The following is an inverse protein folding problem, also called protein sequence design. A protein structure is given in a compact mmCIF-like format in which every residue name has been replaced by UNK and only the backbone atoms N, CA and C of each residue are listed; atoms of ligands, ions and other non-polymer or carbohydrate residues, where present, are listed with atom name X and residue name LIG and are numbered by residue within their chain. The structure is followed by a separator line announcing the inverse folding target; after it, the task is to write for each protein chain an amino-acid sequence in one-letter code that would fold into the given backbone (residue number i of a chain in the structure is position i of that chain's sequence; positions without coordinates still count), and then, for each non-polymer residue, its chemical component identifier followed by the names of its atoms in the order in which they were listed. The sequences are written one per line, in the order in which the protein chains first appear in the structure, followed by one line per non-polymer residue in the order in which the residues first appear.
data_IF_264054918756
#
_entry.id   IF_264054918756
#
_cell.length_a   1.000
_cell.length_b   1.000
_cell.length_c   1.000
_cell.angle_alpha   90.00
_cell.angle_beta   90.00
_cell.angle_gamma   90.00
#
_symmetry.space_group_name_H-M   'P 1'
#
loop_
_entity.id
_entity.type
_entity.pdbx_description
1 polymer ?
#
# COMPACT_ATOMS: atom_id res chain seq x y z
N UNK A 1 19.44 3.71 -5.56
CA UNK A 1 18.54 4.79 -5.07
C UNK A 1 16.81 3.83 -4.86
N UNK A 2 17.21 2.61 -5.52
CA UNK A 2 16.06 1.57 -6.46
C UNK A 2 15.16 0.95 -5.32
N UNK A 3 15.44 0.72 -4.46
CA UNK A 3 14.23 0.06 -3.34
C UNK A 3 13.21 0.76 -2.89
N UNK A 4 13.74 2.02 -2.58
CA UNK A 4 12.57 3.18 -2.35
C UNK A 4 11.37 3.44 -3.15
N UNK A 5 12.14 3.88 -4.42
CA UNK A 5 10.70 4.20 -5.47
C UNK A 5 10.52 2.80 -5.85
N UNK A 6 10.79 1.77 -6.13
CA UNK A 6 10.07 0.47 -6.47
C UNK A 6 8.68 0.26 -5.37
N UNK A 7 9.17 0.08 -4.10
CA UNK A 7 8.08 0.26 -3.11
C UNK A 7 7.03 1.17 -3.10
N UNK A 8 7.60 2.27 -3.19
CA UNK A 8 6.67 3.91 -3.56
C UNK A 8 6.15 3.45 -4.74
N UNK A 9 6.46 2.99 -5.83
CA UNK A 9 5.50 3.14 -7.35
C UNK A 9 4.84 1.62 -7.23
N UNK A 10 4.84 0.19 -6.44
CA UNK A 10 4.38 -0.78 -6.01
C UNK A 10 2.73 -0.60 -5.34
N UNK A 11 3.01 0.81 -4.16
CA UNK A 11 2.08 0.86 -3.65
C UNK A 11 1.00 2.08 -4.16
N UNK A 12 1.67 2.67 -5.29
CA UNK A 12 0.67 4.20 -5.92
C UNK A 12 0.14 3.43 -7.08
N UNK A 13 0.04 2.91 -7.91
CA UNK A 13 -0.46 2.51 -8.88
C UNK A 13 -1.69 1.47 -8.55
N UNK A 14 -1.78 0.84 -6.86
CA UNK A 14 -3.27 0.70 -6.60
C UNK A 14 -4.16 1.74 -5.87
N UNK A 15 -4.04 2.76 -6.58
CA UNK A 15 -4.59 3.81 -5.99
C UNK A 15 -5.60 4.40 -6.72
N UNK A 16 -5.53 3.85 -8.08
CA UNK A 16 -6.63 4.21 -9.17
C UNK A 16 -7.41 3.67 -8.69
N UNK A 17 -8.83 3.97 -8.89
CA UNK A 17 -10.44 4.09 -8.76
C UNK A 17 -10.68 3.11 -9.50
N UNK A 18 -11.80 1.96 -9.02
CA UNK A 18 -11.80 1.04 -9.91
C UNK A 18 -11.09 -0.07 -10.05
N UNK A 19 -10.05 -0.18 -9.75
CA UNK A 19 -8.98 -1.99 -9.76
C UNK A 19 -10.25 -2.60 -8.71
N UNK A 20 -10.63 -2.29 -7.93
CA UNK A 20 -11.25 -3.32 -7.11
C UNK A 20 -12.33 -4.77 -8.18
N UNK A 21 -12.45 -5.77 -7.73
CA UNK A 21 -12.84 -6.70 -8.33
C UNK A 21 -11.86 -7.08 -9.57
N UNK A 22 -10.78 -6.77 -10.15
CA UNK A 22 -9.69 -7.11 -11.26
C UNK A 22 -9.48 -8.25 -11.01
N UNK A 23 -9.28 -9.34 -11.66
CA UNK A 23 -8.24 -10.56 -11.45
C UNK A 23 -6.56 -10.08 -11.88
N UNK A 24 -5.84 -11.21 -11.42
CA UNK A 24 -4.23 -10.44 -11.39
C UNK A 24 -4.10 -10.43 -12.74
N UNK A 25 -4.44 -10.90 -13.70
CA UNK A 25 -4.32 -10.76 -15.20
C UNK A 25 -4.62 -9.24 -15.27
N UNK A 26 -5.55 -8.64 -15.38
CA UNK A 26 -6.20 -7.39 -15.30
C UNK A 26 -5.74 -6.22 -14.38
N UNK A 27 -4.57 -6.90 -13.39
CA UNK A 27 -4.10 -5.75 -12.40
C UNK A 27 -2.71 -5.76 -13.04
N UNK A 28 -1.80 -6.89 -13.62
CA UNK A 28 -0.86 -6.70 -14.46
C UNK A 28 -1.03 -5.61 -15.90
N UNK A 29 -2.07 -5.50 -16.50
CA UNK A 29 -2.28 -4.51 -17.20
C UNK A 29 -2.48 -3.11 -16.70
N UNK A 30 -3.35 -3.14 -15.72
CA UNK A 30 -3.68 -1.78 -15.09
C UNK A 30 -2.36 -1.27 -14.59
N UNK A 31 -1.27 -1.97 -13.98
CA UNK A 31 0.25 -1.66 -13.63
C UNK A 31 0.89 -1.05 -14.52
N UNK A 32 0.86 -1.52 -15.91
CA UNK A 32 1.88 -1.38 -16.84
C UNK A 32 0.82 0.05 -17.76
N UNK A 33 -0.21 0.18 -17.64
CA UNK A 33 -1.26 1.26 -18.31
C UNK A 33 -0.84 2.67 -17.32
N UNK A 34 -0.97 2.73 -16.27
CA UNK A 34 -0.79 3.30 -14.62
C UNK A 34 0.67 4.30 -15.12
N UNK A 35 1.82 2.84 -15.37
CA UNK A 35 3.57 3.59 -15.83
C UNK A 35 3.47 4.24 -16.90
N UNK A 36 2.61 4.46 -17.81
CA UNK A 36 2.77 4.56 -19.16
C UNK A 36 2.15 6.04 -18.91
N UNK A 37 0.78 5.95 -18.48
CA UNK A 37 0.02 7.22 -17.84
C UNK A 37 0.64 8.32 -17.12
N UNK A 38 1.68 7.77 -16.27
CA UNK A 38 2.89 8.58 -15.24
C UNK A 38 3.51 9.26 -15.95
N UNK A 39 4.18 8.41 -17.05
CA UNK A 39 5.37 8.78 -17.46
C UNK A 39 4.96 10.15 -19.03
N UNK A 40 3.47 9.99 -18.84
CA UNK A 40 2.98 11.14 -20.16
C UNK A 40 2.59 12.49 -19.24
N UNK A 41 2.06 11.83 -18.11
CA UNK A 41 1.64 12.62 -17.54
C UNK A 41 2.76 13.82 -16.70
N UNK A 42 4.15 13.32 -16.69
CA UNK A 42 5.37 13.90 -15.93
C UNK A 42 5.87 14.55 -16.75
N UNK A 43 5.94 13.93 -18.25
CA UNK A 43 6.55 14.56 -19.57
C UNK A 43 5.73 16.09 -19.68
N UNK A 44 4.22 15.77 -19.34
CA UNK A 44 3.78 17.02 -20.20
C UNK A 44 3.01 17.82 -18.78
N UNK A 45 3.77 17.55 -18.09
CA UNK A 45 3.10 18.57 -16.70
C UNK A 45 2.33 18.21 -16.00
N UNK A 46 1.07 17.66 -16.11
CA UNK A 46 0.10 17.62 -15.85
C UNK A 46 -0.92 16.30 -15.45
N UNK A 47 -2.21 16.57 -14.86
CA UNK A 47 -2.67 15.41 -13.85
C UNK A 47 -2.43 14.57 -14.78
N UNK A 48 -1.88 12.95 -14.05
CA UNK A 48 -2.71 11.64 -14.61
C UNK A 48 -4.17 11.69 -15.54
N UNK A 49 -5.16 12.07 -15.01
CA UNK A 49 -6.58 11.59 -14.91
C UNK A 49 -6.89 12.80 -16.77
N UNK A 50 -6.20 13.59 -16.76
CA UNK A 50 -6.40 14.38 -17.94
C UNK A 50 -5.50 13.74 -19.32
N UNK A 51 -4.34 12.93 -19.07
CA UNK A 51 -3.71 11.95 -20.12
C UNK A 51 -5.19 10.53 -20.42
N UNK A 52 -5.23 9.74 -19.56
CA UNK A 52 -6.50 8.68 -19.64
C UNK A 52 -6.98 8.80 -17.95
N UNK A 53 -8.69 8.92 -18.53
CA UNK A 53 -9.56 8.81 -17.10
C UNK A 53 -9.68 7.08 -16.83
N UNK A 54 -9.73 7.19 -15.20
CA UNK A 54 -9.48 5.32 -14.52
C UNK A 54 -10.35 4.50 -14.95
N UNK A 55 -11.61 4.83 -15.37
CA UNK A 55 -12.95 4.19 -15.84
C UNK A 55 -12.29 3.91 -17.00
N UNK A 56 -12.00 4.58 -18.23
CA UNK A 56 -11.11 3.99 -19.85
C UNK A 56 -9.67 3.32 -19.28
N UNK A 57 -9.46 3.64 -18.12
CA UNK A 57 -8.07 2.15 -17.50
C UNK A 57 -8.70 1.23 -17.70
N UNK A 58 -9.80 1.44 -16.59
CA UNK A 58 -10.00 -0.33 -16.15
C UNK A 58 -11.30 -0.71 -17.02
N UNK A 59 -11.63 -0.25 -17.98
CA UNK A 59 -12.40 -0.71 -19.26
C UNK A 59 -11.29 -1.62 -19.99
N UNK A 60 -10.29 -1.00 -20.45
CA UNK A 60 -9.30 -1.42 -21.23
C UNK A 60 -8.58 -2.65 -20.40
N UNK A 61 -8.35 -3.04 -19.30
CA UNK A 61 -8.04 -3.74 -18.42
C UNK A 61 -8.84 -5.11 -18.35
N UNK A 62 -10.22 -4.69 -18.70
CA UNK A 62 -11.58 -5.73 -18.75
C UNK A 62 -11.17 -6.31 -19.82
N UNK A 63 -11.19 -5.49 -21.29
CA UNK A 63 -11.26 -6.13 -22.15
C UNK A 63 -9.66 -7.06 -23.10
N UNK A 64 -8.72 -6.98 -22.02
CA UNK A 64 -7.78 -7.37 -22.53
C UNK A 64 -6.89 -8.09 -23.52
N UNK A 65 -7.19 -6.50 -24.60
CA UNK A 65 -7.01 -6.46 -25.81
C UNK A 65 -6.33 -5.52 -26.30
N UNK A 66 -4.88 -5.70 -26.93
CA UNK A 66 -4.05 -4.90 -27.32
C UNK A 66 -4.24 -4.28 -29.18
N UNK A 67 -5.31 -4.58 -29.48
CA UNK A 67 -5.71 -4.12 -30.93
C UNK A 67 -6.20 -2.65 -30.75
N UNK A 68 -5.27 -1.85 -31.17
CA UNK A 68 -5.74 -0.32 -31.47
C UNK A 68 -7.03 -0.07 -32.07
N UNK A 69 -7.43 -0.88 -33.08
CA UNK A 69 -8.46 -0.90 -33.58
C UNK A 69 -9.67 -1.10 -32.21
N UNK A 70 -9.75 -1.91 -32.07
CA UNK A 70 -10.46 -2.58 -30.38
C UNK A 70 -10.47 -1.59 -29.33
N UNK A 71 -9.42 -1.17 -29.16
CA UNK A 71 -9.13 0.13 -27.96
C UNK A 71 -10.11 1.25 -28.41
N UNK A 72 -9.78 1.77 -29.52
CA UNK A 72 -10.67 2.47 -30.36
C UNK A 72 -12.13 2.64 -30.24
N UNK A 73 -12.54 1.58 -30.32
CA UNK A 73 -13.81 1.26 -29.95
C UNK A 73 -14.42 1.16 -28.93
N UNK A 74 -13.64 1.07 -27.76
CA UNK A 74 -14.13 1.82 -26.44
C UNK A 74 -15.43 2.82 -26.48
N UNK A 75 -16.27 2.90 -25.44
CA UNK A 75 -16.63 4.11 -25.28
C UNK A 75 -16.29 4.95 -25.10
N UNK A 76 -16.32 6.24 -25.08
CA UNK A 76 -14.95 7.25 -24.66
C UNK A 76 -13.72 7.20 -25.07
N UNK A 77 -13.10 6.49 -25.75
CA UNK A 77 -11.85 6.19 -26.73
C UNK A 77 -12.15 6.74 -27.75
N UNK A 78 -13.06 7.28 -28.58
CA UNK A 78 -13.20 7.18 -30.29
C UNK A 78 -13.07 8.56 -29.82
N UNK A 79 -12.43 9.47 -29.11
CA UNK A 79 -12.19 11.05 -29.46
C UNK A 79 -10.87 11.49 -30.49
N UNK A 80 -10.95 12.12 -31.04
CA UNK A 80 -9.69 12.37 -31.86
C UNK A 80 -8.19 12.42 -31.54
N UNK A 81 -8.22 13.32 -29.91
CA UNK A 81 -7.56 13.84 -29.47
C UNK A 81 -6.34 12.50 -28.31
N UNK A 82 -7.22 11.21 -28.36
CA UNK A 82 -6.77 9.75 -27.88
C UNK A 82 -6.46 9.18 -29.21
N UNK A 83 -6.19 9.20 -30.16
CA UNK A 83 -5.84 8.45 -31.23
C UNK A 83 -4.58 8.74 -31.47
N UNK A 84 -3.37 9.80 -31.34
CA UNK A 84 -2.09 9.30 -30.83
C UNK A 84 -1.34 8.67 -29.51
N UNK A 85 -1.96 8.66 -29.22
CA UNK A 85 -1.84 7.20 -28.05
C UNK A 85 -2.40 5.82 -27.66
N UNK A 86 -3.17 5.69 -28.92
CA UNK A 86 -3.11 4.05 -28.69
C UNK A 86 -2.75 3.18 -28.83
N UNK A 87 -1.73 3.11 -29.81
CA UNK A 87 0.00 2.51 -29.84
C UNK A 87 0.20 2.15 -28.31
N UNK A 88 0.47 3.84 -28.06
CA UNK A 88 1.26 3.28 -26.58
C UNK A 88 0.60 2.49 -25.66
N UNK A 89 -0.62 2.47 -25.54
CA UNK A 89 -1.92 2.46 -24.77
C UNK A 89 -2.10 0.64 -25.39
N UNK A 90 -1.83 0.44 -26.14
CA UNK A 90 -1.58 -1.36 -27.15
C UNK A 90 -0.59 -2.08 -26.51
N UNK A 91 0.73 -1.26 -26.39
CA UNK A 91 1.91 -1.86 -26.16
C UNK A 91 1.85 -1.76 -24.67
N UNK A 92 1.29 -1.26 -24.03
CA UNK A 92 0.95 -1.29 -22.12
C UNK A 92 0.54 -2.41 -22.02
N UNK A 93 -0.88 -2.89 -22.78
CA UNK A 93 -1.54 -3.77 -22.47
C UNK A 93 -0.89 -5.44 -22.76
N UNK A 94 -0.26 -5.03 -23.92
CA UNK A 94 0.62 -6.36 -24.51
C UNK A 94 1.79 -6.29 -23.38
N UNK A 95 2.73 -5.61 -22.94
CA UNK A 95 3.52 -5.91 -22.01
C UNK A 95 2.61 -6.56 -20.61
N UNK A 96 1.60 -5.92 -20.02
CA UNK A 96 0.49 -6.42 -19.11
C UNK A 96 -0.17 -8.27 -19.18
N UNK A 97 -0.04 -8.44 -20.68
CA UNK A 97 -0.44 -9.70 -20.76
C UNK A 97 0.59 -10.88 -21.35
N UNK A 98 1.81 -10.29 -21.58
CA UNK A 98 3.12 -11.21 -21.58
C UNK A 98 3.82 -11.59 -20.51
N UNK A 99 3.68 -10.95 -19.14
CA UNK A 99 3.89 -11.00 -17.96
C UNK A 99 3.53 -12.96 -17.50
N UNK A 100 4.96 -13.54 -16.77
CA UNK A 100 4.77 -14.63 -16.60
C UNK A 100 3.98 -14.84 -15.69
N UNK A 101 3.31 -15.94 -15.13
CA UNK A 101 2.10 -16.19 -13.86
C UNK A 101 2.38 -15.66 -12.50
N UNK A 102 3.93 -16.32 -12.48
CA UNK A 102 4.52 -15.78 -10.88
C UNK A 102 4.70 -14.55 -10.77
N UNK A 103 4.77 -13.51 -11.75
CA UNK A 103 5.36 -12.00 -12.00
C UNK A 103 3.77 -11.58 -12.09
N UNK A 104 2.96 -12.05 -11.97
CA UNK A 104 1.40 -11.31 -11.72
C UNK A 104 1.22 -10.59 -10.52
N UNK A 105 0.94 -9.50 -10.52
CA UNK A 105 0.43 -8.67 -9.12
C UNK A 105 -0.67 -9.29 -8.50
N UNK A 106 -0.58 -9.60 -7.61
CA UNK A 106 -1.87 -10.41 -6.23
C UNK A 106 -1.47 -11.73 -6.44
N UNK A 107 -0.13 -11.64 -6.67
CA UNK A 107 0.63 -12.96 -6.55
C UNK A 107 0.92 -13.25 -5.28
N UNK A 108 1.25 -12.39 -4.50
CA UNK A 108 1.66 -12.07 -3.01
C UNK A 108 0.36 -12.38 -2.17
N UNK A 109 0.68 -14.02 -1.85
CA UNK A 109 -0.73 -14.48 -1.15
C UNK A 109 -1.15 -13.36 -0.05
N UNK A 110 -2.26 -12.67 -0.46
CA UNK A 110 -2.68 -11.79 0.54
C UNK A 110 -3.49 -12.25 1.51
N UNK A 111 -2.93 -13.18 2.38
CA UNK A 111 -4.02 -14.24 3.09
C UNK A 111 -4.10 -12.99 3.87
N UNK A 112 -5.55 -13.12 4.18
CA UNK A 112 -5.84 -11.82 5.49
C UNK A 112 -5.12 -12.05 6.34
N UNK A 113 -4.71 -10.88 7.30
CA UNK A 113 -4.01 -11.18 8.23
C UNK A 113 -4.60 -11.91 9.24
N UNK A 114 -3.72 -13.01 10.28
CA UNK A 114 -4.62 -13.74 10.60
C UNK A 114 -5.51 -12.75 11.66
N UNK A 115 -6.72 -13.24 12.21
CA UNK A 115 -7.70 -11.87 12.67
C UNK A 115 -6.88 -11.59 14.31
N UNK A 116 -6.11 -12.33 14.85
CA UNK A 116 -4.89 -11.51 16.01
C UNK A 116 -4.07 -10.84 15.54
N UNK A 117 -3.81 -10.33 14.48
CA UNK A 117 -3.08 -9.08 13.73
C UNK A 117 -3.74 -7.92 13.69
N UNK A 118 -5.08 -8.36 13.39
CA UNK A 118 -5.69 -6.98 13.10
C UNK A 118 -6.20 -6.33 15.34
N UNK A 119 -6.18 -7.04 15.98
CA UNK A 119 -6.44 -7.13 17.65
C UNK A 119 -5.32 -6.07 17.86
N UNK A 120 -4.48 -7.26 17.93
CA UNK A 120 -2.70 -7.34 18.23
C UNK A 120 -2.87 -5.80 17.80
N UNK A 121 -3.13 -5.27 16.41
CA UNK A 121 -2.49 -4.12 15.82
C UNK A 121 -3.26 -2.60 16.56
N UNK A 122 -4.26 -3.07 16.93
CA UNK A 122 -5.40 -1.96 17.35
C UNK A 122 -5.10 -1.69 18.84
N UNK A 123 -4.21 -2.85 19.79
CA UNK A 123 -3.81 -2.86 20.74
C UNK A 123 -2.78 -2.11 20.91
N UNK A 124 -1.90 -2.13 20.17
CA UNK A 124 0.05 -1.70 20.13
C UNK A 124 -0.49 -0.41 19.77
N UNK A 125 -1.37 -0.04 18.49
CA UNK A 125 -1.55 1.24 18.68
C UNK A 125 -2.49 2.54 19.43
N UNK A 126 -2.95 1.53 20.58
CA UNK A 126 -3.68 2.27 21.40
C UNK A 126 -2.57 2.24 22.92
N UNK A 127 -1.70 1.85 22.95
CA UNK A 127 -0.55 1.52 24.15
C UNK A 127 0.32 2.65 23.32
N UNK A 128 0.77 2.52 22.09
CA UNK A 128 2.01 3.59 21.95
C UNK A 128 1.14 4.95 21.96
N UNK A 129 -0.12 5.24 21.57
CA UNK A 129 -0.98 6.31 21.52
C UNK A 129 -0.69 6.90 22.80
N UNK A 130 -1.03 6.10 23.96
CA UNK A 130 -0.46 6.31 25.36
C UNK A 130 0.80 7.11 25.94
N UNK A 131 1.90 6.27 25.12
CA UNK A 131 3.36 6.77 25.16
C UNK A 131 3.55 8.26 24.68
N UNK A 132 2.53 8.40 23.20
CA UNK A 132 3.25 9.56 22.95
C UNK A 132 2.51 10.72 23.66
N UNK A 133 1.72 10.34 24.23
CA UNK A 133 0.94 11.63 24.97
C UNK A 133 1.66 11.88 26.42
N UNK A 134 2.17 11.32 26.75
CA UNK A 134 2.92 11.14 27.57
C UNK A 134 4.77 11.67 27.72
N UNK A 135 5.20 11.81 25.91
CA UNK A 135 6.21 12.12 25.76
C UNK A 135 6.36 13.48 24.73
N UNK A 136 4.97 13.99 24.89
CA UNK A 136 4.62 15.06 23.94
C UNK A 136 5.11 14.54 22.34
N UNK A 137 5.10 13.88 21.97
CA UNK A 137 4.87 13.25 20.38
C UNK A 137 3.76 13.23 20.23
N UNK A 138 3.63 13.33 18.52
CA UNK A 138 2.14 13.55 17.91
C UNK A 138 1.91 11.78 17.65
N UNK A 139 1.43 11.14 18.15
CA UNK A 139 1.06 9.39 17.62
C UNK A 139 0.49 9.18 16.15
N UNK A 140 0.61 10.19 15.32
CA UNK A 140 0.64 10.08 13.60
C UNK A 140 2.07 10.43 13.32
N UNK A 141 3.37 10.47 14.04
CA UNK A 141 4.46 10.56 13.64
C UNK A 141 5.42 9.77 13.89
N UNK A 142 4.55 8.94 15.02
CA UNK A 142 5.74 7.32 15.03
C UNK A 142 4.82 6.19 14.78
N UNK A 143 3.37 6.08 14.34
CA UNK A 143 3.18 5.23 13.61
C UNK A 143 1.64 5.05 13.75
N UNK A 144 1.04 4.09 12.75
CA UNK A 144 -0.59 4.13 12.62
C UNK A 144 -1.07 2.30 13.34
N UNK A 145 -2.14 2.33 13.24
CA UNK A 145 -2.49 0.80 13.74
C UNK A 145 -2.46 -0.17 12.24
N UNK A 146 -1.64 0.61 11.22
CA UNK A 146 -1.25 -0.43 9.54
C UNK A 146 -0.22 -0.04 9.73
N UNK A 147 0.54 0.38 10.00
CA UNK A 147 1.95 0.26 10.39
C UNK A 147 2.13 -0.59 11.78
N UNK A 148 1.39 -0.81 12.80
CA UNK A 148 1.88 -1.91 13.81
C UNK A 148 1.13 -3.31 12.87
N UNK A 149 0.19 -3.06 12.49
CA UNK A 149 0.13 -4.50 11.95
C UNK A 149 1.18 -5.07 10.30
N UNK A 150 1.75 -4.45 10.19
CA UNK A 150 2.75 -4.15 8.85
C UNK A 150 3.89 -4.95 9.76
N UNK A 151 4.05 -4.37 10.96
CA UNK A 151 5.35 -5.39 12.39
C UNK A 151 4.60 -5.98 12.45
N UNK A 152 3.50 -6.73 12.82
CA UNK A 152 3.55 -7.70 13.52
C UNK A 152 3.23 -9.01 12.40
N UNK A 153 2.58 -8.05 11.05
CA UNK A 153 3.23 -9.10 9.88
C UNK A 153 4.12 -9.53 9.70
N UNK A 154 5.01 -8.96 9.53
CA UNK A 154 6.47 -8.93 9.60
C UNK A 154 7.86 -9.99 10.42
N UNK A 155 6.78 -9.81 12.12
CA UNK A 155 7.96 -10.34 13.16
C UNK A 155 7.28 -11.74 13.01
N UNK A 156 5.76 -12.27 12.73
CA UNK A 156 5.24 -13.25 12.42
C UNK A 156 5.92 -14.41 11.19
N UNK A 157 6.02 -13.61 9.95
CA UNK A 157 6.91 -14.58 9.08
C UNK A 157 8.30 -14.42 9.41
N UNK A 158 8.91 -14.04 10.14
CA UNK A 158 10.17 -14.49 10.82
C UNK A 158 10.99 -13.27 10.10
N UNK A 159 10.66 -12.29 9.86
CA UNK A 159 11.61 -11.23 9.30
C UNK A 159 11.88 -11.26 8.33
N UNK A 160 11.76 -12.07 7.09
CA UNK A 160 12.69 -12.42 5.93
C UNK A 160 11.42 -11.94 4.61
N UNK A 161 10.23 -11.74 5.06
CA UNK A 161 9.21 -11.96 4.03
C UNK A 161 8.98 -9.85 3.45
N UNK A 162 9.88 -9.71 2.59
CA UNK A 162 9.87 -7.99 2.55
C UNK A 162 10.86 -7.10 3.06
N UNK A 163 10.87 -5.92 2.87
CA UNK A 163 11.86 -4.46 3.28
C UNK A 163 11.16 -4.42 4.73
N UNK A 164 11.76 -4.11 5.57
CA UNK A 164 11.95 -3.75 7.08
C UNK A 164 10.94 -2.79 7.17
N UNK A 165 9.99 -3.22 8.35
CA UNK A 165 9.06 -2.18 8.69
C UNK A 165 9.50 -1.00 9.16
N UNK A 166 9.00 0.32 8.75
CA UNK A 166 9.31 1.75 9.05
C UNK A 166 9.50 2.06 10.96
N UNK A 167 8.84 1.05 11.36
CA UNK A 167 8.91 1.12 12.79
C UNK A 167 9.93 0.49 13.39
N UNK A 168 10.60 -0.57 12.75
CA UNK A 168 11.64 -1.50 12.56
C UNK A 168 13.29 -0.27 12.49
N UNK A 169 12.94 0.68 12.10
CA UNK A 169 14.16 1.45 11.47
C UNK A 169 14.18 3.39 12.22
N UNK A 170 15.64 3.37 12.14
CA UNK A 170 15.79 5.41 12.82
C UNK A 170 14.96 5.39 13.98
N UNK A 171 14.53 6.53 14.35
CA UNK A 171 14.69 7.00 15.58
C UNK A 171 12.84 6.35 15.81
N UNK A 172 12.09 5.93 14.89
CA UNK A 172 10.66 5.35 15.73
C UNK A 172 11.35 4.00 16.66
N UNK A 173 12.39 3.20 15.90
CA UNK A 173 12.79 2.12 16.29
C UNK A 173 13.21 2.42 17.88
N UNK A 174 14.20 3.61 17.89
CA UNK A 174 14.41 3.77 19.20
C UNK A 174 13.34 3.97 20.28
N UNK A 175 12.15 4.69 19.50
CA UNK A 175 11.23 5.26 20.72
C UNK A 175 10.39 4.08 21.12
N UNK A 176 10.27 2.65 20.23
CA UNK A 176 9.20 1.90 20.74
C UNK A 176 9.26 0.77 20.02
N UNK A 177 10.42 0.72 19.93
CA UNK A 177 11.49 -1.25 19.43
C UNK A 177 11.33 -1.85 20.81
N UNK A 178 11.91 -1.19 22.11
CA UNK A 178 11.59 -2.26 23.21
C UNK A 178 10.20 -2.29 23.64
N UNK A 179 9.55 -1.08 23.87
CA UNK A 179 8.64 -1.68 24.10
C UNK A 179 7.38 -2.03 23.69
N UNK A 180 7.15 -2.32 22.33
CA UNK A 180 6.14 -3.21 21.28
C UNK A 180 7.09 -4.75 22.10
N UNK A 181 8.01 -4.86 21.97
CA UNK A 181 8.81 -6.13 21.96
C UNK A 181 8.36 -6.59 23.66
N UNK A 182 8.54 -5.37 24.64
CA UNK A 182 8.24 -6.06 25.73
C UNK A 182 6.74 -6.18 26.35
N UNK A 183 5.71 -6.07 25.35
CA UNK A 183 4.39 -5.90 25.50
C UNK A 183 3.95 -7.25 24.63
N UNK A 184 4.96 -7.47 23.49
CA UNK A 184 4.69 -9.29 23.07
C UNK A 184 5.26 -9.82 23.75
N UNK A 185 5.71 -9.98 24.75
CA UNK A 185 6.78 -10.90 25.48
C UNK A 185 6.16 -10.63 26.64
N UNK A 186 4.73 -10.43 26.76
CA UNK A 186 4.34 -10.52 28.35
C UNK A 186 5.52 -9.53 28.95
N UNK A 187 6.39 -9.02 28.99
CA UNK A 187 7.25 -8.35 29.97
C UNK A 187 7.15 -6.89 30.23
N UNK A 188 5.87 -6.41 29.68
CA UNK A 188 4.69 -4.94 29.77
C UNK A 188 3.39 -5.21 29.85
N UNK A 189 3.02 -4.30 30.53
CA UNK A 189 1.16 -4.06 29.90
C UNK A 189 0.56 -3.28 30.17
N UNK A 190 -0.32 -2.69 29.53
CA UNK A 190 -1.53 -1.66 29.43
C UNK A 190 -1.95 -1.59 30.54
N UNK A 191 -2.44 -0.48 31.21
CA UNK A 191 -3.32 -0.36 32.29
C UNK A 191 -4.01 0.74 32.41
N UNK A 192 -5.26 1.20 32.79
CA UNK A 192 -5.97 1.83 33.00
C UNK A 192 -5.43 2.50 34.60
N UNK A 193 -4.72 3.71 34.76
CA UNK A 193 -4.10 4.47 35.97
C UNK A 193 -5.37 5.20 36.51
N UNK A 194 -5.95 6.05 36.28
CA UNK A 194 -6.76 6.89 36.99
C UNK A 194 -7.86 7.41 35.50
N UNK A 195 -9.50 7.09 35.71
CA UNK A 195 -10.18 7.34 34.66
C UNK A 195 -10.48 8.86 34.77
N UNK A 196 -10.43 9.51 35.52
CA UNK A 196 -10.22 11.20 35.46
C UNK A 196 -9.30 11.73 35.09
N UNK A 197 -7.71 10.95 34.88
CA UNK A 197 -6.68 11.61 34.50
C UNK A 197 -6.70 12.19 32.52
N UNK A 198 -5.76 13.29 32.31
CA UNK A 198 -5.92 13.27 30.83
C UNK A 198 -5.20 12.35 29.90
N UNK A 199 -4.68 11.43 30.58
CA UNK A 199 -3.97 10.47 30.45
C UNK A 199 -4.06 9.57 30.73
N UNK A 200 -5.41 8.31 30.78
CA UNK A 200 -5.83 7.48 31.71
C UNK A 200 -5.08 5.90 31.26
N UNK A 201 -4.17 6.22 30.47
CA UNK A 201 -3.47 4.95 29.71
C UNK A 201 -1.86 4.85 30.57
N UNK A 202 -1.61 4.10 31.62
CA UNK A 202 -0.13 4.00 31.64
C UNK A 202 0.32 2.23 31.17
N UNK A 203 1.68 2.51 30.58
CA UNK A 203 2.37 1.42 30.60
C UNK A 203 3.56 0.95 31.58
N UNK A 204 3.08 -0.32 32.23
CA UNK A 204 4.34 -0.97 33.43
C UNK A 204 4.94 -1.59 32.60
N UNK A 205 6.14 -1.86 33.15
CA UNK A 205 7.59 -2.95 32.79
C UNK A 205 7.28 -3.45 34.04
N UNK A 206 7.38 -5.21 33.95
CA UNK A 206 7.44 -6.21 34.84
C UNK A 206 9.44 -6.14 34.62
N UNK A 207 10.15 -5.97 35.70
CA UNK A 207 11.31 -6.20 35.59
C UNK A 207 11.26 -7.48 36.55
#
# INVERSE_FOLDING_TARGET
MDVVEASFTRKRWRRVSGLNGLNRRELAIARELWHWRDSVADARDMPPKRVLRDDLLVELCKRKNADPQQIAAIRGMQRSDLRHILPAIADAIDRGLALPDDELPGGEKHRAPPAQVNVLGQFLATAIGGLCRQEEIAPALLGTASDMRELLAYKLAGGTDGPPPALTQGWRAEVVGDLIDDLLAGRASLRISDLKSRDPLVVDRHH
#
